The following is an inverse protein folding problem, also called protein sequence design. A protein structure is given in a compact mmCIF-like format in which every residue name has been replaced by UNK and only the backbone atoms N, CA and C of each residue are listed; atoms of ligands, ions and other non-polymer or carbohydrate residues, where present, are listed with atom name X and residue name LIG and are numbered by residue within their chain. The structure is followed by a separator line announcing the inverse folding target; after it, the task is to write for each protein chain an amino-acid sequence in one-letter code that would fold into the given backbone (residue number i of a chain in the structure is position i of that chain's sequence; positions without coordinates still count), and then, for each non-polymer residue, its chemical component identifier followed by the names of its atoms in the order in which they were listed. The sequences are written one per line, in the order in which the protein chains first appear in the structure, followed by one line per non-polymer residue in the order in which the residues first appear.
data_IF_152492818621
#
_entry.id   IF_152492818621
#
_cell.length_a   1.000
_cell.length_b   1.000
_cell.length_c   1.000
_cell.angle_alpha   90.00
_cell.angle_beta   90.00
_cell.angle_gamma   90.00
#
_symmetry.space_group_name_H-M   'P 1'
#
loop_
_entity.id
_entity.type
_entity.pdbx_description
1 polymer ?
#
# COMPACT_ATOMS: atom_id res chain seq x y z
N UNK A 1 10.55 -13.57 0.17
CA UNK A 1 9.96 -12.98 -0.95
C UNK A 1 9.30 -11.84 0.02
N UNK A 2 8.62 -11.47 1.11
CA UNK A 2 7.63 -10.72 1.88
C UNK A 2 8.01 -9.77 1.68
N UNK A 3 9.57 -9.25 2.47
CA UNK A 3 9.54 -8.06 3.54
C UNK A 3 10.32 -7.25 1.73
N UNK A 4 10.55 -7.52 1.19
CA UNK A 4 10.92 -6.26 -0.49
C UNK A 4 9.78 -5.92 -0.45
N UNK A 5 8.64 -6.91 -0.71
CA UNK A 5 7.10 -6.18 -1.34
C UNK A 5 6.91 -5.26 -0.12
N UNK A 6 7.24 -5.41 1.33
CA UNK A 6 6.05 -4.56 2.12
C UNK A 6 7.15 -3.55 2.16
N UNK A 7 8.59 -3.30 1.78
CA UNK A 7 9.36 -2.15 1.82
C UNK A 7 9.15 -1.43 0.35
N UNK A 8 8.73 -1.97 -0.50
CA UNK A 8 8.31 -1.47 -1.90
C UNK A 8 6.62 -0.52 -1.41
N UNK A 9 5.83 -1.28 -1.14
CA UNK A 9 4.67 -0.43 -0.60
C UNK A 9 4.94 0.75 0.86
N UNK A 10 5.80 0.62 1.42
CA UNK A 10 6.22 1.50 2.62
C UNK A 10 6.57 2.96 1.65
N UNK A 11 7.61 2.45 0.70
CA UNK A 11 7.87 3.27 0.03
C UNK A 11 6.96 4.70 -1.07
N UNK A 12 5.75 3.82 -1.68
CA UNK A 12 4.63 4.24 -2.63
C UNK A 12 4.05 4.93 -1.41
N UNK A 13 3.80 4.04 -0.14
CA UNK A 13 2.80 4.97 0.90
C UNK A 13 3.46 5.90 1.48
N UNK A 14 4.52 6.79 2.02
CA UNK A 14 5.20 7.38 2.10
C UNK A 14 5.65 8.67 1.23
N UNK A 15 6.19 8.44 0.01
CA UNK A 15 6.50 9.42 -1.05
C UNK A 15 5.67 9.06 -2.50
N UNK A 16 4.25 8.12 -2.31
CA UNK A 16 3.94 7.79 -2.97
C UNK A 16 2.92 9.60 -3.95
N UNK A 17 2.29 10.43 -2.68
CA UNK A 17 1.66 11.57 -2.70
C UNK A 17 2.45 12.25 -3.94
N UNK A 18 4.06 12.93 -3.63
CA UNK A 18 5.19 13.25 -4.37
C UNK A 18 5.51 12.58 -5.81
N UNK A 19 5.25 10.96 -5.76
CA UNK A 19 5.15 10.39 -7.09
C UNK A 19 4.63 10.76 -7.86
N UNK A 20 3.30 10.62 -7.27
CA UNK A 20 2.03 10.38 -8.26
C UNK A 20 1.16 11.78 -8.60
N UNK A 21 1.52 12.88 -7.14
CA UNK A 21 1.12 14.06 -7.62
C UNK A 21 -0.22 14.36 -7.40
N UNK A 22 -0.95 13.19 -6.21
CA UNK A 22 -2.12 13.28 -5.93
C UNK A 22 -2.36 14.25 -4.71
N UNK A 23 -2.86 15.22 -4.57
CA UNK A 23 -3.37 16.40 -3.47
C UNK A 23 -4.58 15.27 -1.98
N UNK A 24 -4.21 15.50 -1.26
CA UNK A 24 -4.70 14.13 -0.31
C UNK A 24 -5.21 14.98 1.26
N UNK A 25 -5.88 16.18 1.17
CA UNK A 25 -6.21 17.23 2.29
C UNK A 25 -6.83 16.40 3.14
N UNK A 26 -7.26 14.77 2.86
CA UNK A 26 -7.72 14.50 4.16
C UNK A 26 -7.16 12.96 4.38
N UNK A 27 -6.52 13.00 3.54
CA UNK A 27 -5.73 11.15 3.76
C UNK A 27 -6.40 9.67 3.10
N UNK A 28 -7.69 10.18 2.35
CA UNK A 28 -8.39 9.29 1.58
C UNK A 28 -7.71 8.18 0.96
N UNK A 29 -6.69 8.86 -0.21
CA UNK A 29 -6.03 8.27 -0.83
C UNK A 29 -4.88 7.39 -0.14
N UNK A 30 -4.26 7.54 0.69
CA UNK A 30 -3.56 7.04 1.81
C UNK A 30 -4.30 6.17 2.46
N UNK A 31 -5.19 6.40 3.32
CA UNK A 31 -6.11 4.87 3.88
C UNK A 31 -6.53 4.06 3.06
N UNK A 32 -7.27 4.26 1.45
CA UNK A 32 -7.21 3.55 0.93
C UNK A 32 -5.92 2.32 0.34
N UNK A 33 -4.79 3.15 -0.20
CA UNK A 33 -3.54 2.37 -0.47
C UNK A 33 -3.55 1.21 0.60
N UNK A 34 -3.26 1.86 1.97
CA UNK A 34 -3.50 0.80 3.41
C UNK A 34 -4.55 -0.59 3.42
N UNK A 35 -5.59 -0.11 3.04
CA UNK A 35 -6.36 -0.95 2.88
C UNK A 35 -6.27 -2.02 1.95
N UNK A 36 -5.92 -1.68 0.61
CA UNK A 36 -6.14 -2.27 -0.79
C UNK A 36 -4.78 -3.34 -0.63
N UNK A 37 -3.82 -2.66 0.44
CA UNK A 37 -2.99 -3.28 0.24
C UNK A 37 -2.45 -4.37 1.62
N UNK A 38 -3.60 -4.17 2.86
CA UNK A 38 -3.90 -5.34 3.31
C UNK A 38 -4.79 -6.39 3.27
N UNK A 39 -5.57 -6.31 2.22
CA UNK A 39 -6.74 -6.83 1.85
C UNK A 39 -6.02 -8.25 0.64
N UNK A 40 -4.56 -6.74 -0.31
CA UNK A 40 -3.83 -8.06 -0.90
C UNK A 40 -3.04 -9.11 -0.28
N UNK A 41 -2.57 -8.48 1.11
CA UNK A 41 -1.82 -9.50 2.22
C UNK A 41 -2.64 -10.85 2.34
N UNK A 42 -4.01 -10.58 3.03
CA UNK A 42 -4.82 -11.25 3.38
C UNK A 42 -5.28 -12.66 2.40
N UNK A 43 -5.91 -11.71 1.35
CA UNK A 43 -5.90 -12.50 -0.69
C UNK A 43 -4.60 -13.58 -0.35
N UNK A 44 -3.73 -13.24 -0.35
CA UNK A 44 -1.73 -14.04 -0.37
C UNK A 44 -2.00 -14.76 0.35
N UNK A 45 -2.14 -14.51 1.82
CA UNK A 45 -1.97 -15.15 2.84
C UNK A 45 -3.17 -16.62 2.89
N UNK A 46 -4.24 -16.48 2.15
CA UNK A 46 -5.19 -17.34 1.97
C UNK A 46 -4.85 -18.50 0.63
N UNK A 47 -4.05 -17.67 -0.33
CA UNK A 47 -4.07 -18.47 -1.59
C UNK A 47 -2.49 -18.92 -1.54
N UNK A 48 -1.95 -19.21 -0.54
CA UNK A 48 -0.90 -20.11 -0.24
C UNK A 48 -1.07 -21.38 1.00
N UNK A 49 -2.17 -21.39 1.52
CA UNK A 49 -2.68 -22.26 2.45
C UNK A 49 -3.67 -23.46 1.06
#
# INVERSE_FOLDING_TARGET
MSGLALAMFVGLFAWGQQIVGYDDPHGKVQLALLATFCFGLLIGYRANN
#
